data_IF_441498818022
#
_entry.id   IF_441498818022
#
_cell.length_a   1.000
_cell.length_b   1.000
_cell.length_c   1.000
_cell.angle_alpha   90.00
_cell.angle_beta   90.00
_cell.angle_gamma   90.00
#
_symmetry.space_group_name_H-M   'P 1'
#
loop_
_entity.id
_entity.type
_entity.pdbx_description
1 polymer ?
#
# COMPACT_ATOMS: atom_id res chain seq x y z
N UNK A 1 -16.02 22.30 8.29
CA UNK A 1 -15.05 22.13 8.23
C UNK A 1 -14.54 20.33 7.14
N UNK A 2 -15.12 20.55 5.97
CA UNK A 2 -15.60 19.39 5.96
C UNK A 2 -14.50 18.68 4.55
N UNK A 3 -13.40 19.90 4.46
CA UNK A 3 -12.30 19.86 3.55
C UNK A 3 -11.09 18.99 4.17
N UNK A 4 -10.78 19.39 5.28
CA UNK A 4 -9.44 18.60 6.16
C UNK A 4 -9.84 17.31 6.02
N UNK A 5 -11.45 16.77 6.60
CA UNK A 5 -11.65 15.60 7.23
C UNK A 5 -11.73 14.22 5.90
N UNK A 6 -12.07 14.88 4.48
CA UNK A 6 -11.95 14.55 3.18
C UNK A 6 -10.61 14.06 2.60
N UNK A 7 -9.77 15.28 3.10
CA UNK A 7 -8.50 15.11 2.79
C UNK A 7 -7.81 13.97 3.56
N UNK A 8 -8.09 13.35 4.96
CA UNK A 8 -7.47 12.45 5.74
C UNK A 8 -7.84 11.40 5.16
N UNK A 9 -9.23 11.02 4.31
CA UNK A 9 -9.67 9.87 4.09
C UNK A 9 -8.76 9.99 2.69
N UNK A 10 -8.52 11.38 1.74
CA UNK A 10 -8.19 10.47 0.50
C UNK A 10 -6.32 9.94 1.10
N UNK A 11 -6.28 10.51 2.03
CA UNK A 11 -4.70 10.08 2.21
C UNK A 11 -4.69 9.13 2.40
N UNK A 12 -5.20 8.37 3.38
CA UNK A 12 -5.55 6.82 4.50
C UNK A 12 -5.74 5.87 3.07
N UNK A 13 -6.37 6.45 1.80
CA UNK A 13 -7.13 5.26 0.77
C UNK A 13 -5.58 5.53 -0.48
N UNK A 14 -5.12 6.39 -0.54
CA UNK A 14 -4.02 6.60 -1.23
C UNK A 14 -2.43 5.52 -0.49
N UNK A 15 -2.27 5.67 0.74
CA UNK A 15 -1.58 4.88 1.93
C UNK A 15 -1.94 3.47 1.55
N UNK A 16 -3.15 3.05 1.41
CA UNK A 16 -3.61 1.88 1.54
C UNK A 16 -3.41 1.28 -0.15
N UNK A 17 -3.79 1.76 -0.90
CA UNK A 17 -3.65 1.54 -2.55
C UNK A 17 -2.16 1.07 -2.41
N UNK A 18 -0.89 2.28 -1.99
CA UNK A 18 0.20 2.17 -2.36
C UNK A 18 0.86 0.80 -1.94
N UNK A 19 -0.14 0.60 -0.72
CA UNK A 19 0.82 -0.44 -0.17
C UNK A 19 0.35 -1.97 -0.53
N UNK A 20 -1.12 -2.25 -0.35
CA UNK A 20 -1.50 -3.21 -1.25
C UNK A 20 -2.05 -3.88 -2.09
N UNK A 21 -2.23 -2.89 -3.43
CA UNK A 21 -2.86 -2.59 -4.53
C UNK A 21 -2.01 -2.08 -5.67
N UNK A 22 -0.64 -1.11 -5.02
CA UNK A 22 0.15 -0.76 -6.35
C UNK A 22 0.60 -2.07 -7.11
N UNK A 23 0.68 -1.80 -8.34
CA UNK A 23 1.93 -3.45 -8.99
C UNK A 23 2.91 -2.42 -8.99
N UNK A 24 4.14 -3.26 -9.50
CA UNK A 24 5.26 -2.65 -9.43
C UNK A 24 6.28 -3.92 -10.38
N UNK A 25 6.65 -3.24 -11.03
CA UNK A 25 7.38 -3.80 -12.39
C UNK A 25 9.02 -4.04 -11.35
N UNK A 26 9.57 -3.75 -10.66
CA UNK A 26 10.16 -3.76 -9.87
C UNK A 26 10.60 -4.78 -8.49
N UNK A 27 8.76 -5.14 -8.37
CA UNK A 27 8.73 -6.39 -7.24
C UNK A 27 8.03 -7.10 -8.54
N UNK A 28 8.59 -7.05 -9.80
CA UNK A 28 7.75 -8.50 -11.04
C UNK A 28 6.08 -8.81 -10.70
N UNK A 29 5.56 -7.12 -10.75
CA UNK A 29 4.19 -7.52 -10.62
C UNK A 29 3.87 -7.99 -9.11
N UNK A 30 4.58 -7.78 -7.89
CA UNK A 30 3.88 -7.81 -6.25
C UNK A 30 3.44 -6.29 -6.09
N UNK A 31 2.49 -6.14 -5.32
CA UNK A 31 2.21 -5.01 -3.98
C UNK A 31 3.62 -5.39 -3.15
N UNK A 32 3.91 -4.03 -2.61
CA UNK A 32 5.09 -3.54 -1.65
C UNK A 32 4.28 -4.84 -0.60
N UNK A 33 3.79 -4.95 0.00
CA UNK A 33 3.45 -5.96 1.15
C UNK A 33 3.44 -7.54 0.36
N UNK A 34 2.90 -7.48 -0.57
CA UNK A 34 3.23 -9.20 -1.00
C UNK A 34 4.89 -9.22 -1.20
N UNK A 35 5.58 -8.66 -1.63
CA UNK A 35 7.08 -8.37 -2.02
C UNK A 35 7.62 -8.74 -0.27
N UNK A 36 7.79 -7.69 0.53
CA UNK A 36 7.86 -8.26 1.72
C UNK A 36 7.82 -9.46 2.02
N UNK A 37 6.49 -10.27 2.10
CA UNK A 37 5.66 -11.44 2.77
C UNK A 37 6.67 -12.16 2.00
N UNK A 38 6.83 -12.20 0.78
CA UNK A 38 7.84 -13.21 -0.09
C UNK A 38 9.23 -13.08 0.30
N UNK A 39 9.73 -11.91 0.38
CA UNK A 39 11.09 -11.60 1.11
C UNK A 39 11.34 -12.07 2.67
N UNK A 40 10.25 -12.52 3.58
CA UNK A 40 10.46 -12.73 4.48
C UNK A 40 9.65 -13.85 5.26
N UNK A 41 9.40 -14.62 4.61
CA UNK A 41 8.60 -15.56 5.04
C UNK A 41 8.36 -16.10 6.49
N UNK A 42 8.98 -16.26 7.11
CA UNK A 42 8.59 -16.16 9.05
C UNK A 42 8.99 -15.03 9.57
N UNK A 43 8.18 -13.86 9.10
CA UNK A 43 7.96 -12.73 10.08
C UNK A 43 6.07 -12.38 9.75
N UNK A 44 5.62 -12.95 9.69
CA UNK A 44 4.07 -12.59 9.86
C UNK A 44 3.61 -13.82 11.61
#
# INVERSE_FOLDING_TARGET
MKDIDEFKIAIEDYIRYYNTRRISLRFNGLSPVEYRLKSYPGRN
#
